data_IF_968951260254
#
_entry.id   IF_968951260254
#
_cell.length_a   1.000
_cell.length_b   1.000
_cell.length_c   1.000
_cell.angle_alpha   90.00
_cell.angle_beta   90.00
_cell.angle_gamma   90.00
#
_symmetry.space_group_name_H-M   'P 1'
#
loop_
_entity.id
_entity.type
_entity.pdbx_description
1 polymer ?
#
# COMPACT_ATOMS: atom_id res chain seq x y z
N UNK A 1 30.90 -24.53 -37.87
CA UNK A 1 29.48 -23.98 -37.38
C UNK A 1 29.43 -23.86 -36.01
N UNK A 2 29.27 -22.35 -35.48
CA UNK A 2 29.16 -22.64 -34.05
C UNK A 2 27.89 -22.30 -33.58
N UNK A 3 27.57 -23.74 -33.02
CA UNK A 3 26.58 -23.75 -31.99
C UNK A 3 26.07 -23.28 -31.13
N UNK A 4 25.33 -21.88 -31.43
CA UNK A 4 24.63 -20.52 -30.75
C UNK A 4 24.13 -21.32 -29.17
N UNK A 5 24.49 -21.66 -28.37
CA UNK A 5 24.40 -21.85 -27.15
C UNK A 5 23.29 -21.35 -26.60
N UNK A 6 21.95 -21.90 -26.08
CA UNK A 6 20.95 -21.39 -25.85
C UNK A 6 21.27 -21.01 -24.48
N UNK A 7 21.59 -19.78 -23.96
CA UNK A 7 21.18 -18.76 -22.70
C UNK A 7 19.87 -18.52 -21.69
N UNK A 8 19.19 -19.53 -21.18
CA UNK A 8 18.10 -18.85 -20.28
C UNK A 8 18.32 -17.71 -19.40
N UNK A 9 17.07 -16.71 -19.87
CA UNK A 9 17.28 -15.86 -18.98
C UNK A 9 17.74 -16.25 -17.34
N UNK A 10 18.26 -15.16 -16.51
CA UNK A 10 18.35 -15.17 -15.17
C UNK A 10 17.59 -13.69 -14.65
N UNK A 11 17.32 -13.50 -13.62
CA UNK A 11 17.04 -12.71 -13.03
C UNK A 11 17.60 -11.59 -12.43
N UNK A 12 17.98 -10.32 -12.69
CA UNK A 12 19.28 -9.42 -11.95
C UNK A 12 17.71 -9.28 -10.55
N UNK A 13 18.49 -8.51 -10.21
CA UNK A 13 18.28 -8.18 -8.69
C UNK A 13 17.20 -7.38 -8.62
N UNK A 14 15.97 -7.45 -7.63
CA UNK A 14 14.98 -6.74 -7.54
C UNK A 14 15.42 -4.90 -7.16
N UNK A 15 14.91 -4.22 -7.74
CA UNK A 15 14.52 -2.73 -7.17
C UNK A 15 14.67 -2.60 -6.01
N UNK A 16 14.98 -1.45 -5.19
CA UNK A 16 14.31 -0.64 -4.08
C UNK A 16 12.61 -0.53 -4.41
N UNK A 17 12.07 -1.04 -2.77
CA UNK A 17 10.74 -0.13 -2.89
C UNK A 17 10.57 1.37 -3.08
N UNK A 18 9.20 1.39 -4.17
CA UNK A 18 9.07 2.56 -4.32
C UNK A 18 8.38 3.17 -2.57
N UNK A 19 8.15 4.38 -2.81
CA UNK A 19 7.04 5.29 -1.64
C UNK A 19 5.77 4.57 -1.51
N UNK A 20 4.97 4.87 -0.27
CA UNK A 20 3.94 4.70 -0.06
C UNK A 20 2.98 5.08 -1.34
N UNK A 21 2.52 4.43 -1.80
CA UNK A 21 0.96 5.37 -2.81
C UNK A 21 0.44 6.27 -2.41
N UNK A 22 0.09 6.26 -0.73
CA UNK A 22 -0.90 6.53 0.38
C UNK A 22 0.24 8.04 0.75
N UNK A 23 -0.21 9.24 0.89
CA UNK A 23 0.25 10.01 1.11
C UNK A 23 0.87 10.08 3.26
N UNK A 24 -1.09 9.69 3.58
CA UNK A 24 -1.36 9.19 5.02
C UNK A 24 -1.84 8.05 4.99
N UNK A 25 -1.81 6.87 5.73
CA UNK A 25 -1.89 5.88 6.52
C UNK A 25 -2.17 4.43 5.39
N UNK A 26 -2.97 3.92 5.03
CA UNK A 26 -2.82 2.59 4.60
C UNK A 26 -2.40 2.75 2.57
N UNK A 27 -1.22 2.20 2.54
CA UNK A 27 -1.16 2.47 0.87
C UNK A 27 -0.19 1.19 0.27
N UNK A 28 0.10 1.34 -0.45
CA UNK A 28 0.69 0.35 -1.30
C UNK A 28 2.77 0.73 -1.99
N UNK A 29 3.31 -0.29 -1.91
CA UNK A 29 5.00 -0.35 -2.51
C UNK A 29 4.99 -1.01 -3.50
N UNK A 30 5.51 -0.80 -4.22
CA UNK A 30 5.88 -1.85 -5.47
C UNK A 30 7.51 -1.82 -5.64
N UNK A 31 7.60 -2.89 -6.15
CA UNK A 31 9.24 -3.23 -6.64
C UNK A 31 9.00 -3.82 -7.97
N UNK A 32 10.45 -3.74 -9.18
CA UNK A 32 10.44 -4.53 -10.06
C UNK A 32 12.25 -4.77 -10.33
N UNK A 33 11.93 -6.06 -10.75
CA UNK A 33 13.21 -6.64 -11.64
C UNK A 33 13.65 -6.74 -13.02
N UNK A 34 14.53 -7.19 -13.94
CA UNK A 34 14.48 -7.51 -15.03
C UNK A 34 15.25 -8.68 -15.34
N UNK A 35 14.95 -9.59 -16.20
CA UNK A 35 15.40 -10.96 -16.86
C UNK A 35 16.49 -10.57 -17.48
N UNK A 36 17.64 -9.81 -16.69
CA UNK A 36 18.70 -9.69 -17.86
C UNK A 36 20.27 -9.95 -17.31
N UNK A 37 20.09 -11.08 -16.31
CA UNK A 37 21.12 -11.60 -15.35
C UNK A 37 21.41 -13.14 -15.60
N UNK A 38 21.93 -13.51 -16.40
CA UNK A 38 21.63 -13.40 -17.87
C UNK A 38 21.12 -12.97 -19.08
N UNK A 39 20.43 -12.06 -19.62
CA UNK A 39 19.31 -11.80 -20.96
C UNK A 39 19.07 -13.18 -21.56
N UNK A 40 18.49 -13.94 -21.82
CA UNK A 40 17.89 -14.30 -22.66
C UNK A 40 18.59 -14.57 -23.79
N UNK A 41 19.07 -15.45 -24.80
CA UNK A 41 20.17 -15.15 -26.28
C UNK A 41 19.78 -16.67 -26.41
N UNK A 42 19.60 -17.12 -27.94
CA UNK A 42 19.89 -18.02 -28.97
C UNK A 42 18.60 -18.95 -28.86
N UNK A 43 17.51 -18.23 -28.45
CA UNK A 43 16.06 -19.44 -28.41
C UNK A 43 15.91 -19.65 -26.62
N UNK A 44 17.18 -19.02 -26.18
CA UNK A 44 16.85 -19.71 -24.68
C UNK A 44 15.43 -19.07 -23.60
N UNK A 45 15.27 -19.81 -22.42
CA UNK A 45 13.98 -19.70 -22.11
C UNK A 45 13.96 -17.99 -21.77
N UNK A 46 12.92 -17.37 -21.56
CA UNK A 46 12.48 -16.06 -20.66
C UNK A 46 12.60 -16.37 -19.25
N UNK A 47 12.55 -15.55 -18.24
CA UNK A 47 12.54 -15.52 -16.78
C UNK A 47 11.17 -16.11 -16.43
N UNK A 48 11.05 -17.18 -15.25
CA UNK A 48 9.24 -17.88 -15.04
C UNK A 48 9.17 -16.75 -13.38
N UNK A 49 8.08 -16.38 -13.69
CA UNK A 49 7.40 -15.21 -12.44
C UNK A 49 7.54 -13.93 -12.68
N UNK A 50 6.97 -13.44 -11.49
CA UNK A 50 6.42 -11.82 -11.80
C UNK A 50 8.11 -11.29 -12.32
N UNK A 51 7.55 -9.99 -12.87
CA UNK A 51 8.71 -9.01 -12.85
C UNK A 51 8.22 -8.16 -12.07
N UNK A 52 7.48 -7.74 -11.44
CA UNK A 52 6.71 -7.28 -10.44
C UNK A 52 6.06 -7.37 -9.23
N UNK A 53 6.25 -6.68 -8.15
CA UNK A 53 6.23 -7.29 -6.66
C UNK A 53 5.18 -5.78 -6.28
N UNK A 54 4.75 -6.48 -5.62
CA UNK A 54 3.35 -5.15 -4.44
C UNK A 54 3.41 -5.51 -3.25
N UNK A 55 3.35 -4.56 -2.61
CA UNK A 55 3.26 -4.98 -0.68
C UNK A 55 2.24 -3.89 -0.49
N UNK A 56 1.92 -3.99 0.62
CA UNK A 56 1.14 -3.22 1.36
C UNK A 56 2.15 -1.89 2.44
N UNK A 57 1.55 -0.96 2.52
CA UNK A 57 2.49 -0.09 3.38
C UNK A 57 1.56 0.50 4.38
N UNK A 58 2.17 1.70 5.38
CA UNK A 58 1.74 2.54 6.13
C UNK A 58 2.71 3.73 6.23
N UNK A 59 2.09 5.02 5.69
CA UNK A 59 2.99 6.23 5.72
C UNK A 59 1.71 6.97 7.05
N UNK A 60 2.78 7.21 7.95
CA UNK A 60 2.56 8.15 8.86
C UNK A 60 1.48 9.20 9.06
N UNK A 61 0.59 8.88 9.35
CA UNK A 61 -0.33 10.25 9.45
C UNK A 61 0.04 11.16 10.45
N UNK A 62 0.23 12.59 10.21
CA UNK A 62 0.10 13.23 10.99
C UNK A 62 -1.16 13.76 11.85
N UNK A 63 -1.62 13.54 13.12
CA UNK A 63 -2.82 13.33 13.98
C UNK A 63 -3.35 14.79 13.39
N UNK A 64 -4.38 14.85 13.14
CA UNK A 64 -5.07 16.42 13.28
C UNK A 64 -5.62 16.46 14.57
N UNK A 65 -4.90 16.61 15.98
CA UNK A 65 -5.62 16.97 17.08
C UNK A 65 -6.38 18.09 16.36
N UNK A 66 -7.93 17.80 16.67
CA UNK A 66 -8.96 18.84 16.58
C UNK A 66 -8.70 19.56 18.31
N UNK A 67 -7.95 20.43 18.04
CA UNK A 67 -7.80 21.62 18.59
C UNK A 67 -8.84 22.71 18.28
N UNK A 68 -10.12 22.18 17.99
CA UNK A 68 -11.25 23.23 17.75
C UNK A 68 -11.85 23.78 19.33
N UNK A 69 -12.17 25.37 18.75
CA UNK A 69 -12.65 25.80 20.19
C UNK A 69 -14.25 24.47 21.09
N UNK A 70 -14.39 25.03 22.11
CA UNK A 70 -14.99 24.11 22.48
C UNK A 70 -16.73 24.62 22.48
N UNK A 71 -16.88 25.18 21.19
CA UNK A 71 -18.00 26.51 20.97
C UNK A 71 -19.56 25.64 20.37
N UNK A 72 -19.05 24.10 20.17
CA UNK A 72 -20.62 23.25 20.65
C UNK A 72 -20.67 22.55 21.77
N UNK A 73 -20.86 23.38 22.58
CA UNK A 73 -21.60 22.64 24.27
C UNK A 73 -22.87 22.89 24.08
N UNK A 74 -23.33 23.04 22.89
CA UNK A 74 -25.10 23.16 22.79
C UNK A 74 -26.14 21.98 22.48
N UNK A 75 -25.37 20.80 22.63
CA UNK A 75 -26.40 19.42 22.54
C UNK A 75 -25.97 18.67 23.55
N UNK A 76 -25.53 19.14 24.71
CA UNK A 76 -25.30 18.96 26.00
C UNK A 76 -26.29 19.17 27.39
N UNK A 77 -27.51 19.68 26.82
CA UNK A 77 -28.48 19.99 27.47
C UNK A 77 -29.78 19.46 27.12
N UNK A 78 -29.83 18.68 27.72
CA UNK A 78 -31.28 18.13 28.51
C UNK A 78 -31.29 16.54 29.14
N UNK A 79 -30.78 16.45 29.69
CA UNK A 79 -30.45 15.32 30.31
C UNK A 79 -31.58 15.49 31.71
N UNK A 80 -32.57 16.08 31.61
CA UNK A 80 -33.79 16.24 32.67
C UNK A 80 -34.98 16.18 32.68
N UNK A 81 -35.10 14.41 33.17
CA UNK A 81 -36.80 14.51 33.54
C UNK A 81 -37.94 13.92 32.77
N UNK A 82 -38.16 12.64 32.03
CA UNK A 82 -39.46 11.94 31.72
C UNK A 82 -40.34 12.14 32.79
N UNK A 83 -41.00 13.15 33.04
CA UNK A 83 -41.88 13.02 34.11
C UNK A 83 -43.28 12.07 34.01
N UNK A 84 -43.23 11.43 35.14
CA UNK A 84 -44.31 10.21 35.42
C UNK A 84 -45.78 10.45 34.87
N UNK A 85 -46.09 9.68 33.86
CA UNK A 85 -47.78 10.06 33.56
C UNK A 85 -48.15 9.17 34.15
N UNK A 86 -49.03 10.29 35.00
CA UNK A 86 -50.21 10.08 35.74
C UNK A 86 -51.36 9.01 35.24
N UNK A 87 -51.80 7.67 35.52
CA UNK A 87 -53.10 7.29 34.92
C UNK A 87 -54.42 7.80 36.05
N UNK A 88 -55.43 8.24 35.04
CA UNK A 88 -56.66 8.24 35.94
C UNK A 88 -57.54 7.83 34.37
#
# INVERSE_FOLDING_TARGET
MVTELAVNGGWGPWSQWSECSAHCGRGTSKRSRACNNPPPLNGGSFCSGPALQETKCISNCPVKIRNGPASDLSAVTNFTTLSRGGRR
#
